data_IF_661149093046
#
_entry.id   IF_661149093046
#
_cell.length_a   1.000
_cell.length_b   1.000
_cell.length_c   1.000
_cell.angle_alpha   90.00
_cell.angle_beta   90.00
_cell.angle_gamma   90.00
#
_symmetry.space_group_name_H-M   'P 1'
#
loop_
_entity.id
_entity.type
_entity.pdbx_description
1 polymer ?
#
# COMPACT_ATOMS: atom_id res chain seq x y z
N UNK A 1 -31.83 14.53 2.88
CA UNK A 1 -30.91 13.31 1.59
C UNK A 1 -29.74 14.30 1.70
N UNK A 2 -28.49 13.54 2.03
CA UNK A 2 -27.02 14.38 1.98
C UNK A 2 -26.74 13.08 0.63
N UNK A 3 -25.75 14.30 -0.19
CA UNK A 3 -25.30 14.36 -1.51
C UNK A 3 -24.14 13.49 -1.28
N UNK A 4 -23.65 12.57 -1.88
CA UNK A 4 -22.48 12.08 -1.87
C UNK A 4 -21.36 12.12 -2.51
N UNK A 5 -20.43 12.98 -2.35
CA UNK A 5 -19.60 13.33 -2.77
C UNK A 5 -18.30 12.74 -2.24
N UNK A 6 -18.46 11.17 -3.08
CA UNK A 6 -17.59 10.01 -2.85
C UNK A 6 -16.11 10.73 -3.33
N UNK A 7 -14.75 10.56 -2.56
CA UNK A 7 -13.88 11.63 -2.65
C UNK A 7 -13.05 10.25 -3.45
N UNK A 8 -12.72 10.39 -4.69
CA UNK A 8 -12.03 9.22 -5.57
C UNK A 8 -10.18 8.86 -5.61
N UNK A 9 -9.61 8.06 -5.77
CA UNK A 9 -8.41 7.90 -5.33
C UNK A 9 -7.69 7.92 -6.83
N UNK A 10 -6.83 8.68 -6.94
CA UNK A 10 -6.21 9.24 -7.73
C UNK A 10 -5.09 8.21 -8.04
N UNK A 11 -4.31 8.33 -8.94
CA UNK A 11 -2.95 7.34 -9.34
C UNK A 11 -2.00 8.00 -9.64
N UNK A 12 -1.04 7.60 -8.70
CA UNK A 12 0.82 8.09 -8.34
C UNK A 12 1.37 7.71 -9.63
N UNK A 13 2.75 8.11 -10.02
CA UNK A 13 3.61 7.21 -10.37
C UNK A 13 5.03 7.95 -10.21
N UNK A 14 6.09 7.37 -9.64
CA UNK A 14 7.04 7.58 -8.83
C UNK A 14 8.14 7.56 -9.60
N UNK A 15 8.12 6.89 -10.92
CA UNK A 15 9.60 6.71 -11.78
C UNK A 15 10.36 7.21 -11.81
N UNK A 16 10.50 8.44 -11.55
CA UNK A 16 11.49 9.81 -11.71
C UNK A 16 10.99 10.78 -11.77
N UNK A 17 10.00 11.32 -10.63
CA UNK A 17 9.29 12.46 -10.35
C UNK A 17 9.38 12.36 -8.64
N UNK A 18 9.71 13.73 -8.20
CA UNK A 18 9.54 14.31 -6.45
C UNK A 18 8.41 13.42 -6.10
N UNK A 19 8.13 13.05 -5.19
CA UNK A 19 6.62 12.58 -4.18
C UNK A 19 5.84 14.24 -4.47
N UNK A 20 5.02 14.20 -5.23
CA UNK A 20 3.87 15.04 -5.59
C UNK A 20 3.18 15.16 -4.04
N UNK A 21 3.39 16.14 -3.13
CA UNK A 21 2.10 16.23 -2.39
C UNK A 21 0.45 16.72 -2.75
N UNK A 22 -0.38 15.32 -2.85
CA UNK A 22 -1.15 15.75 -3.03
C UNK A 22 -2.24 15.24 -2.14
N UNK A 23 -3.12 15.77 -1.96
CA UNK A 23 -4.25 15.16 -0.60
C UNK A 23 -5.30 14.44 -1.55
N UNK A 24 -4.79 12.60 -0.83
CA UNK A 24 -5.83 11.89 -1.55
C UNK A 24 -6.97 11.27 -0.45
N UNK A 25 -8.38 10.85 -1.08
CA UNK A 25 -9.81 10.72 -0.15
C UNK A 25 -9.50 8.96 -0.52
N UNK A 26 -9.09 8.18 -0.19
CA UNK A 26 -9.29 6.80 -0.25
C UNK A 26 -10.06 6.79 1.59
N UNK A 27 -11.65 6.13 1.24
CA UNK A 27 -12.50 5.91 2.34
C UNK A 27 -12.29 5.93 3.46
N UNK A 28 -11.82 6.03 4.79
CA UNK A 28 -11.03 5.62 5.89
C UNK A 28 -11.85 4.06 6.19
N UNK A 29 -11.23 3.27 6.72
CA UNK A 29 -9.29 3.14 6.48
C UNK A 29 -10.00 1.94 5.43
N UNK A 30 -8.28 2.75 4.30
CA UNK A 30 -8.30 1.49 3.14
C UNK A 30 -6.86 0.60 4.53
N UNK A 31 -8.25 -0.42 4.51
CA UNK A 31 -7.35 -1.54 5.04
C UNK A 31 -6.74 -2.54 4.27
N UNK A 32 -5.52 -2.80 4.05
CA UNK A 32 -4.69 -4.12 2.99
C UNK A 32 -3.67 -4.79 4.30
N UNK A 33 -3.08 -5.95 3.95
CA UNK A 33 -2.57 -7.10 4.39
C UNK A 33 -1.03 -6.85 3.92
N UNK A 34 0.21 -6.56 4.15
CA UNK A 34 1.36 -7.36 3.52
C UNK A 34 0.69 -8.38 2.04
N UNK A 35 1.26 -8.34 1.06
CA UNK A 35 0.80 -9.44 0.23
C UNK A 35 -0.07 -8.95 -0.41
N UNK A 36 -1.09 -8.33 -0.48
CA UNK A 36 -2.30 -8.16 -0.65
C UNK A 36 -2.27 -7.55 -2.22
N UNK A 37 -3.26 -7.68 -3.10
CA UNK A 37 -3.76 -6.92 -4.38
C UNK A 37 -4.86 -5.94 -4.38
N UNK A 38 -4.83 -5.20 -5.34
CA UNK A 38 -6.06 -4.62 -5.81
C UNK A 38 -6.54 -5.10 -7.10
N UNK A 39 -8.10 -5.59 -7.41
CA UNK A 39 -8.88 -5.09 -8.39
C UNK A 39 -9.20 -4.09 -8.24
N UNK A 40 -8.66 -3.27 -9.75
CA UNK A 40 -8.26 -1.91 -10.32
C UNK A 40 -9.47 -1.97 -11.25
N UNK A 41 -10.80 -0.93 -10.95
CA UNK A 41 -11.79 -0.50 -11.93
C UNK A 41 -11.41 0.70 -12.63
N UNK A 42 -11.17 0.89 -14.00
CA UNK A 42 -11.33 2.35 -14.39
C UNK A 42 -12.07 2.68 -15.45
N UNK A 43 -12.42 3.94 -14.80
CA UNK A 43 -13.77 4.06 -16.24
C UNK A 43 -13.43 3.86 -17.95
N UNK A 44 -14.49 3.50 -18.48
CA UNK A 44 -14.15 2.94 -19.69
C UNK A 44 -13.54 2.02 -20.06
N UNK A 45 -13.04 1.42 -19.30
CA UNK A 45 -12.04 -0.33 -19.49
C UNK A 45 -13.06 -1.30 -18.74
N UNK A 46 -13.96 -1.92 -19.58
CA UNK A 46 -14.53 -3.45 -18.62
C UNK A 46 -14.12 -4.07 -17.68
N UNK A 47 -12.49 -4.69 -18.68
CA UNK A 47 -12.09 -5.33 -18.24
C UNK A 47 -11.23 -5.53 -16.05
N UNK A 48 -11.17 -5.57 -15.46
CA UNK A 48 -10.86 -5.27 -14.34
C UNK A 48 -9.64 -6.03 -14.13
N UNK A 49 -7.80 -4.99 -13.47
CA UNK A 49 -6.82 -5.35 -13.42
C UNK A 49 -6.29 -6.01 -11.93
N UNK A 50 -6.08 -7.03 -11.74
CA UNK A 50 -5.36 -7.46 -10.91
C UNK A 50 -3.86 -6.69 -10.70
N UNK A 51 -3.62 -6.38 -9.44
CA UNK A 51 -2.62 -5.56 -9.18
C UNK A 51 -1.90 -5.45 -8.29
N UNK A 52 -0.69 -5.82 -7.75
CA UNK A 52 -0.29 -5.77 -6.35
C UNK A 52 0.26 -4.95 -5.42
N UNK A 53 -0.14 -4.85 -4.28
CA UNK A 53 0.13 -3.64 -3.41
C UNK A 53 1.94 -3.98 -3.05
N UNK A 54 3.27 -2.86 -3.13
CA UNK A 54 3.75 -3.25 -2.74
C UNK A 54 4.28 -2.05 -1.12
N UNK A 55 3.66 -1.88 -1.41
CA UNK A 55 3.93 -0.61 0.13
C UNK A 55 3.09 -1.14 1.48
N UNK A 56 3.77 -0.98 2.46
CA UNK A 56 3.19 -1.18 3.63
C UNK A 56 1.91 -0.64 4.08
N UNK A 57 1.12 -1.17 4.76
CA UNK A 57 -0.80 -1.17 5.31
C UNK A 57 -0.16 0.46 5.92
N UNK A 58 1.05 0.63 6.45
CA UNK A 58 1.03 2.30 7.52
C UNK A 58 1.10 3.18 6.42
N UNK A 59 1.12 3.36 5.25
CA UNK A 59 1.18 4.30 4.06
C UNK A 59 0.18 4.62 4.15
N UNK A 60 -0.99 3.70 3.96
CA UNK A 60 -2.47 3.72 3.57
C UNK A 60 -3.34 4.20 4.99
N UNK A 61 -2.84 4.41 6.30
CA UNK A 61 -3.64 4.51 7.42
C UNK A 61 -3.48 6.27 7.77
N UNK A 62 -4.53 6.43 8.54
CA UNK A 62 -4.27 8.17 8.90
C UNK A 62 -3.31 8.33 9.68
N UNK A 63 -2.57 9.52 9.60
CA UNK A 63 -1.61 10.00 10.67
C UNK A 63 -2.38 10.13 12.03
N UNK A 64 -2.50 9.90 12.99
CA UNK A 64 -2.35 9.91 14.73
C UNK A 64 -1.91 10.29 14.94
N UNK A 65 -1.65 11.88 14.55
CA UNK A 65 -0.66 12.94 15.30
C UNK A 65 -1.34 13.18 16.91
N UNK A 66 -0.68 12.82 17.92
CA UNK A 66 -1.21 13.18 19.42
C UNK A 66 0.43 13.85 19.58
N UNK A 67 1.13 13.67 18.70
CA UNK A 67 2.58 14.49 18.76
C UNK A 67 2.83 15.95 18.58
N UNK A 68 3.50 16.75 19.02
CA UNK A 68 3.26 18.16 19.12
C UNK A 68 4.53 18.58 18.17
N UNK A 69 3.74 19.37 16.59
CA UNK A 69 4.15 19.96 16.11
C UNK A 69 5.66 19.88 15.42
N UNK A 70 6.10 18.90 14.30
CA UNK A 70 7.15 18.79 13.65
C UNK A 70 6.43 19.16 12.26
N UNK A 71 7.60 20.27 11.64
CA UNK A 71 6.93 20.78 10.42
C UNK A 71 7.02 19.93 9.31
N UNK A 72 6.92 18.64 9.53
CA UNK A 72 6.74 18.35 8.16
C UNK A 72 5.65 18.70 7.75
N UNK A 73 5.09 18.18 6.40
CA UNK A 73 4.36 18.10 5.14
C UNK A 73 3.39 16.99 5.74
N UNK A 74 2.13 16.77 5.99
CA UNK A 74 1.23 16.16 6.12
C UNK A 74 1.17 14.84 5.32
N UNK A 75 1.79 13.58 5.89
CA UNK A 75 1.88 12.48 5.10
C UNK A 75 0.65 11.79 4.46
N UNK A 76 0.66 11.63 2.98
CA UNK A 76 0.16 11.92 2.45
C UNK A 76 -0.15 10.17 2.15
N UNK A 77 -1.88 9.55 2.17
CA UNK A 77 -1.82 8.45 2.16
C UNK A 77 -2.17 7.86 0.87
N UNK A 78 -1.33 6.86 0.63
CA UNK A 78 -1.16 5.79 -0.94
C UNK A 78 -1.05 4.78 -0.49
N UNK A 79 -1.39 4.19 -1.74
CA UNK A 79 -0.80 2.37 -1.88
C UNK A 79 0.12 2.39 -2.97
N UNK A 80 1.11 1.80 -3.09
CA UNK A 80 2.31 1.61 -4.45
C UNK A 80 1.83 0.56 -5.07
N UNK A 81 2.06 0.45 -6.02
CA UNK A 81 2.22 -0.54 -7.32
C UNK A 81 3.00 -0.81 -8.25
N UNK A 82 3.81 -1.47 -8.40
CA UNK A 82 4.99 -2.03 -9.19
C UNK A 82 4.26 -3.20 -10.46
N UNK A 83 4.13 -2.25 -11.56
CA UNK A 83 3.09 -2.95 -13.05
C UNK A 83 4.00 -3.23 -13.95
N UNK A 84 4.18 -4.01 -14.32
CA UNK A 84 4.84 -4.67 -15.73
C UNK A 84 4.02 -3.90 -17.52
N UNK A 85 4.71 -3.79 -18.02
CA UNK A 85 4.49 -3.36 -19.23
C UNK A 85 3.81 -4.09 -20.01
N UNK A 86 2.46 -4.15 -19.79
CA UNK A 86 1.72 -5.23 -20.61
C UNK A 86 0.56 -4.70 -21.81
N UNK A 87 0.76 -4.21 -22.87
CA UNK A 87 0.07 -3.81 -23.62
C UNK A 87 -1.13 -4.28 -24.45
N UNK A 88 -1.04 -5.40 -24.28
CA UNK A 88 -2.25 -6.09 -24.38
C UNK A 88 -4.04 -6.38 -23.21
N UNK A 89 -3.35 -6.00 -22.15
CA UNK A 89 -3.97 -6.53 -20.94
C UNK A 89 -4.86 -4.80 -20.78
N UNK A 90 -5.59 -4.51 -20.91
CA UNK A 90 -6.15 -2.90 -20.88
C UNK A 90 -5.97 -2.27 -19.95
N UNK A 91 -6.11 -2.77 -18.23
CA UNK A 91 -6.12 -2.40 -17.28
C UNK A 91 -4.32 -1.65 -17.16
N UNK A 92 -3.39 -3.02 -17.35
CA UNK A 92 -1.57 -2.50 -17.58
C UNK A 92 -1.23 -1.47 -18.49
N UNK A 93 -2.16 -1.63 -20.02
CA UNK A 93 -2.10 -0.66 -21.05
C UNK A 93 -2.22 0.75 -20.64
N UNK A 94 -3.28 1.23 -19.95
CA UNK A 94 -3.65 2.37 -19.40
C UNK A 94 -3.18 2.69 -18.69
N UNK A 95 -2.47 2.23 -17.46
CA UNK A 95 -1.66 2.61 -16.21
C UNK A 95 -0.30 3.12 -16.92
N UNK A 96 -0.07 2.76 -18.02
CA UNK A 96 1.61 3.19 -19.15
C UNK A 96 1.41 3.97 -19.90
N UNK A 97 0.02 4.59 -19.93
CA UNK A 97 0.10 5.67 -20.66
C UNK A 97 0.89 6.98 -19.69
N UNK A 98 0.69 8.35 -20.80
CA UNK A 98 2.06 9.27 -20.16
C UNK A 98 1.21 9.73 -19.04
N UNK A 99 2.07 10.61 -17.73
CA UNK A 99 1.43 10.49 -16.46
C UNK A 99 -0.01 11.79 -16.92
N UNK A 100 0.07 13.08 -17.66
CA UNK A 100 -0.62 13.49 -17.81
C UNK A 100 -1.99 13.34 -18.22
N UNK A 101 -2.09 11.88 -18.65
CA UNK A 101 -3.36 11.57 -19.24
C UNK A 101 -4.20 10.61 -18.15
N UNK A 102 -3.57 10.25 -16.99
CA UNK A 102 -3.59 9.71 -16.07
C UNK A 102 -3.79 10.07 -14.49
N UNK A 103 -3.12 11.06 -14.32
CA UNK A 103 -3.21 11.44 -13.18
C UNK A 103 -4.14 12.21 -12.84
N UNK A 104 -4.95 12.51 -11.62
CA UNK A 104 -5.73 12.87 -11.55
C UNK A 104 -7.18 11.95 -11.80
N UNK A 105 -7.19 11.25 -12.58
CA UNK A 105 -8.06 10.75 -13.41
C UNK A 105 -8.20 9.91 -11.95
N UNK A 106 -10.01 10.07 -11.58
CA UNK A 106 -10.36 8.68 -10.37
C UNK A 106 -10.12 7.29 -11.16
N UNK A 107 -10.01 6.65 -10.63
CA UNK A 107 -10.05 5.27 -10.34
C UNK A 107 -10.90 4.40 -9.11
N UNK A 108 -11.51 3.14 -9.54
CA UNK A 108 -11.61 2.55 -8.08
C UNK A 108 -11.51 1.43 -8.04
N UNK A 109 -10.83 0.82 -6.61
CA UNK A 109 -10.66 -0.68 -6.27
C UNK A 109 -11.66 -1.11 -4.96
N UNK A 110 -10.89 -2.66 -5.28
CA UNK A 110 -11.41 -3.81 -4.32
C UNK A 110 -10.21 -4.13 -3.77
N UNK A 111 -9.73 -4.73 -2.18
CA UNK A 111 -8.34 -5.12 -1.87
C UNK A 111 -8.80 -6.76 -1.96
N UNK A 112 -8.14 -7.55 -2.57
CA UNK A 112 -8.18 -9.08 -2.50
C UNK A 112 -7.01 -9.59 -2.32
N UNK A 113 -6.97 -10.82 -2.41
CA UNK A 113 -5.88 -11.57 -2.47
C UNK A 113 -5.61 -12.39 -0.93
N UNK A 114 -5.36 -13.57 -0.40
CA UNK A 114 -4.78 -14.44 1.29
C UNK A 114 -3.26 -14.19 1.17
N UNK A 115 -2.76 -13.99 0.22
CA UNK A 115 -1.20 -14.54 0.37
C UNK A 115 -0.42 -13.55 0.91
N UNK A 116 -0.87 -13.45 2.40
CA UNK A 116 -0.37 -12.61 3.13
C UNK A 116 0.89 -12.75 4.23
N UNK A 117 1.79 -12.21 4.89
CA UNK A 117 2.20 -12.31 5.53
C UNK A 117 2.53 -11.40 6.68
N UNK A 118 2.20 -11.75 8.18
CA UNK A 118 2.00 -12.85 8.51
C UNK A 118 1.11 -14.09 7.84
N UNK A 119 0.86 -15.29 7.73
CA UNK A 119 -0.11 -16.32 7.36
C UNK A 119 -1.36 -16.18 8.00
N UNK A 120 -2.46 -15.46 7.36
CA UNK A 120 -3.79 -15.44 8.24
C UNK A 120 -4.44 -16.61 8.70
N UNK A 121 -3.73 -17.71 8.91
CA UNK A 121 -4.20 -19.03 9.18
C UNK A 121 -3.43 -19.55 10.10
N UNK A 122 -2.40 -18.50 10.88
CA UNK A 122 -2.02 -18.75 11.80
C UNK A 122 -2.78 -17.92 12.96
N UNK A 123 -2.72 -18.10 14.19
CA UNK A 123 -2.55 -17.08 15.41
C UNK A 123 -1.82 -16.38 15.77
N UNK A 124 -1.72 -15.45 16.76
CA UNK A 124 -0.87 -14.65 16.84
C UNK A 124 0.19 -15.18 17.43
N UNK A 125 0.37 -16.31 18.39
CA UNK A 125 1.34 -17.29 18.97
C UNK A 125 1.92 -17.53 18.05
N UNK A 126 1.29 -18.28 17.02
CA UNK A 126 1.93 -19.23 16.03
C UNK A 126 2.78 -18.28 15.36
N UNK A 127 2.49 -17.20 14.93
CA UNK A 127 2.72 -16.21 14.02
C UNK A 127 3.82 -15.51 14.42
N UNK A 128 4.08 -15.20 16.03
CA UNK A 128 4.82 -14.81 16.23
C UNK A 128 6.43 -15.92 16.60
N UNK A 129 6.00 -17.00 16.78
CA UNK A 129 7.08 -17.99 16.77
C UNK A 129 7.94 -18.54 15.39
N UNK A 130 7.45 -17.96 14.59
CA UNK A 130 8.05 -17.72 13.35
C UNK A 130 9.54 -16.94 13.52
N UNK A 131 10.57 -18.35 13.53
CA UNK A 131 11.93 -17.32 13.17
C UNK A 131 12.44 -17.01 12.25
N UNK A 132 12.01 -17.70 11.22
CA UNK A 132 12.57 -17.63 9.40
C UNK A 132 11.07 -18.00 8.22
N UNK A 133 11.27 -17.03 7.52
CA UNK A 133 10.90 -17.04 6.06
C UNK A 133 11.46 -17.16 4.94
N UNK A 134 11.03 -17.88 3.85
CA UNK A 134 11.89 -18.26 2.85
C UNK A 134 10.64 -17.58 1.86
N UNK A 135 10.99 -16.54 1.29
CA UNK A 135 10.31 -15.90 -0.07
C UNK A 135 11.03 -16.51 -1.33
N UNK A 136 10.16 -16.79 -2.45
CA UNK A 136 10.98 -17.08 -3.75
C UNK A 136 9.64 -16.46 -4.79
N UNK A 137 10.64 -15.80 -5.94
CA UNK A 137 9.48 -14.94 -6.56
C UNK A 137 10.72 -15.39 -8.36
N UNK A 138 10.07 -14.60 -8.91
CA UNK A 138 9.86 -14.42 -10.37
C UNK A 138 9.12 -13.18 -10.84
N UNK A 139 10.39 -12.54 -11.92
CA UNK A 139 9.43 -11.15 -12.74
C UNK A 139 8.39 -10.45 -11.55
N UNK A 140 7.35 -9.91 -11.64
CA UNK A 140 6.29 -9.36 -10.70
C UNK A 140 5.85 -10.10 -9.64
N UNK A 141 6.18 -11.86 -9.57
CA UNK A 141 5.84 -12.04 -8.46
C UNK A 141 6.80 -11.56 -6.99
N UNK A 142 7.81 -10.95 -7.26
CA UNK A 142 8.37 -9.80 -6.41
C UNK A 142 7.29 -9.06 -5.40
N UNK A 143 6.40 -8.46 -6.29
CA UNK A 143 5.65 -7.59 -5.65
C UNK A 143 5.43 -7.67 -4.13
N UNK A 144 4.29 -8.63 -3.71
CA UNK A 144 3.98 -8.83 -2.69
C UNK A 144 4.79 -9.23 -1.49
N UNK A 145 6.26 -9.73 -2.30
CA UNK A 145 7.59 -9.79 -1.00
C UNK A 145 7.91 -8.98 -0.46
N UNK A 146 8.01 -7.52 -1.12
CA UNK A 146 8.21 -6.24 -0.83
C UNK A 146 7.40 -5.38 -0.29
N UNK A 147 6.17 -5.73 0.00
CA UNK A 147 5.15 -5.26 1.16
C UNK A 147 5.11 -6.41 2.30
N UNK A 148 5.62 -7.35 2.24
CA UNK A 148 6.07 -8.46 3.75
C UNK A 148 7.03 -7.64 4.29
N UNK A 149 8.37 -7.60 3.72
CA UNK A 149 9.80 -7.52 4.10
C UNK A 149 9.34 -5.79 4.79
N UNK A 150 9.22 -5.16 4.30
CA UNK A 150 8.65 -3.69 4.46
C UNK A 150 8.11 -3.55 5.80
N UNK A 151 7.31 -4.31 5.76
CA UNK A 151 5.81 -4.54 6.94
C UNK A 151 6.46 -5.19 7.94
N UNK A 152 7.54 -5.88 7.32
CA UNK A 152 8.47 -6.47 9.18
C UNK A 152 9.39 -5.49 9.22
N UNK A 153 9.92 -4.90 8.67
CA UNK A 153 10.77 -3.93 8.89
C UNK A 153 10.39 -2.98 9.92
N UNK A 154 9.15 -2.13 9.11
CA UNK A 154 8.54 -1.20 9.80
C UNK A 154 8.16 -1.92 11.84
N UNK A 155 7.41 -3.01 11.69
CA UNK A 155 7.24 -3.82 12.94
C UNK A 155 8.43 -3.97 13.62
N UNK A 156 9.77 -3.89 13.33
CA UNK A 156 11.24 -4.29 13.90
C UNK A 156 11.49 -2.65 14.61
N UNK A 157 11.21 -1.91 14.00
CA UNK A 157 11.91 -0.32 14.09
C UNK A 157 10.52 -0.40 15.40
N UNK A 158 9.64 -0.65 15.03
CA UNK A 158 8.30 -0.12 16.44
C UNK A 158 8.44 -1.10 17.43
N UNK A 159 9.00 -2.16 17.93
CA UNK A 159 9.77 -2.90 18.44
C UNK A 159 10.60 -2.83 19.46
N UNK A 160 11.80 -2.38 18.63
CA UNK A 160 12.96 -1.79 19.08
C UNK A 160 13.27 -0.34 20.29
N UNK A 161 11.92 0.61 18.98
CA UNK A 161 11.73 1.85 20.35
C UNK A 161 10.92 1.33 21.57
N UNK A 162 10.29 0.63 21.58
CA UNK A 162 9.08 0.28 22.64
C UNK A 162 9.91 0.02 23.75
N UNK A 163 11.06 -0.97 23.35
CA UNK A 163 12.52 -1.65 24.23
C UNK A 163 13.35 -0.52 24.51
N UNK A 164 13.18 0.81 24.17
CA UNK A 164 14.44 1.30 24.22
C UNK A 164 14.39 2.36 25.24
N UNK A 165 13.03 2.82 25.66
CA UNK A 165 12.32 3.89 26.76
C UNK A 165 12.44 3.18 28.11
N UNK A 166 12.61 1.64 28.11
CA UNK A 166 12.33 0.91 29.67
C UNK A 166 13.79 0.83 30.50
N UNK A 167 14.77 1.55 30.45
CA UNK A 167 16.01 0.92 30.66
C UNK A 167 16.64 2.25 31.02
N UNK A 168 16.07 3.11 32.26
CA UNK A 168 17.05 3.73 33.33
C UNK A 168 16.45 4.39 34.10
N UNK A 169 16.63 2.86 35.48
CA UNK A 169 16.66 3.28 36.62
C UNK A 169 17.94 3.00 37.26
N UNK A 170 18.87 3.75 37.03
CA UNK A 170 20.02 2.88 38.25
C UNK A 170 19.69 4.21 39.57
#
# INVERSE_FOLDING_TARGET
MASANDSIPHVVRTGHEPRQAGTWHARPPLRHLPGQYIDLHIPGIPTVGGFTITSTPQTALPITTTAPERPEPPQTRYIELAIQKSPGNPPAAYLWQAPSTILNSPVSFQVGGRFTYPPRTLGQQESAAIENAVFVAGGVGINPIMSMVSAMDAAGEARSSFLGDGGMLD
#
